data_IF_848093631037
#
_entry.id   IF_848093631037
#
_cell.length_a   1.000
_cell.length_b   1.000
_cell.length_c   1.000
_cell.angle_alpha   90.00
_cell.angle_beta   90.00
_cell.angle_gamma   90.00
#
_symmetry.space_group_name_H-M   'P 1'
#
loop_
_entity.id
_entity.type
_entity.pdbx_description
1 polymer ?
#
# COMPACT_ATOMS: atom_id res chain seq x y z
N UNK A 1 -3.64 10.82 -27.15
CA UNK A 1 -5.16 10.39 -27.69
C UNK A 1 -5.84 10.60 -26.39
N UNK A 2 -6.82 11.23 -26.72
CA UNK A 2 -7.69 11.54 -25.48
C UNK A 2 -9.15 10.83 -25.44
N UNK A 3 -9.00 9.71 -24.98
CA UNK A 3 -10.30 8.72 -24.67
C UNK A 3 -11.70 9.35 -24.50
N UNK A 4 -12.54 9.64 -25.19
CA UNK A 4 -13.82 10.51 -24.45
C UNK A 4 -14.55 9.46 -23.78
N UNK A 5 -15.08 9.49 -22.98
CA UNK A 5 -16.14 8.24 -22.34
C UNK A 5 -17.20 8.84 -21.51
N UNK A 6 -18.49 8.73 -22.36
CA UNK A 6 -19.81 9.34 -21.62
C UNK A 6 -20.67 8.32 -20.84
N UNK A 7 -20.41 8.61 -19.74
CA UNK A 7 -21.52 7.58 -18.31
C UNK A 7 -22.95 8.19 -18.81
N UNK A 8 -23.84 8.11 -18.53
CA UNK A 8 -25.25 8.48 -18.79
C UNK A 8 -25.68 8.13 -17.11
N UNK A 9 -25.99 9.50 -16.62
CA UNK A 9 -26.45 9.59 -15.19
C UNK A 9 -27.74 10.60 -15.00
N UNK A 10 -28.00 10.54 -13.95
CA UNK A 10 -29.10 11.86 -13.50
C UNK A 10 -27.95 12.79 -12.61
N UNK A 11 -27.73 13.92 -13.04
CA UNK A 11 -27.31 14.96 -12.07
C UNK A 11 -28.40 15.25 -11.31
N UNK A 12 -28.10 15.22 -10.02
CA UNK A 12 -28.54 15.65 -8.82
C UNK A 12 -28.68 17.10 -8.54
N UNK A 13 -29.98 17.58 -8.59
CA UNK A 13 -30.46 18.99 -9.07
C UNK A 13 -30.05 19.74 -10.39
N UNK A 14 -30.23 18.58 -11.15
CA UNK A 14 -30.01 19.50 -12.46
C UNK A 14 -31.06 19.61 -13.94
N UNK A 15 -30.94 19.47 -15.13
CA UNK A 15 -32.00 19.12 -15.99
C UNK A 15 -31.88 18.10 -16.90
N UNK A 16 -32.29 17.48 -16.87
CA UNK A 16 -32.71 15.97 -18.26
C UNK A 16 -30.99 16.12 -19.21
N UNK A 17 -30.67 17.32 -19.32
CA UNK A 17 -29.73 17.85 -20.73
C UNK A 17 -28.26 18.27 -20.18
N UNK A 18 -28.72 17.72 -18.52
CA UNK A 18 -27.14 18.76 -18.28
C UNK A 18 -25.72 17.71 -18.52
N UNK A 19 -24.93 18.28 -18.43
CA UNK A 19 -23.67 17.59 -18.82
C UNK A 19 -22.81 17.92 -18.05
N UNK A 20 -21.93 17.09 -17.11
CA UNK A 20 -20.62 17.45 -16.26
C UNK A 20 -19.52 16.72 -17.11
N UNK A 21 -18.68 17.39 -16.80
CA UNK A 21 -17.25 16.93 -17.65
C UNK A 21 -16.18 16.89 -16.40
N UNK A 22 -15.76 15.55 -16.46
CA UNK A 22 -14.98 15.25 -15.60
C UNK A 22 -13.73 14.37 -15.87
N UNK A 23 -12.39 15.17 -15.95
CA UNK A 23 -10.84 14.52 -15.93
C UNK A 23 -11.16 13.48 -15.31
N UNK A 24 -10.52 12.16 -16.25
CA UNK A 24 -10.42 10.89 -14.99
C UNK A 24 -8.81 10.69 -16.16
N UNK A 25 -7.81 10.18 -15.20
CA UNK A 25 -6.55 9.85 -14.76
C UNK A 25 -6.14 8.35 -15.03
N UNK A 26 -5.64 7.99 -16.30
CA UNK A 26 -5.28 6.76 -16.52
C UNK A 26 -4.13 6.70 -14.90
N UNK A 27 -4.84 5.59 -13.91
CA UNK A 27 -3.15 4.97 -13.33
C UNK A 27 -2.74 3.92 -14.36
N UNK A 28 -1.12 3.77 -14.84
CA UNK A 28 -0.54 2.48 -15.32
C UNK A 28 -0.74 1.57 -14.45
N UNK A 29 -0.95 0.37 -14.84
CA UNK A 29 -1.21 -1.03 -14.27
C UNK A 29 -0.06 -1.14 -13.10
N UNK A 30 -0.06 -1.97 -12.14
CA UNK A 30 0.30 -2.08 -11.02
C UNK A 30 2.10 -1.97 -11.62
N UNK A 31 3.20 -1.34 -11.18
CA UNK A 31 4.45 -1.77 -11.41
C UNK A 31 4.87 -1.65 -10.27
N UNK A 32 5.63 -3.02 -10.39
CA UNK A 32 6.54 -3.67 -8.91
C UNK A 32 6.07 -3.91 -7.98
N UNK A 33 5.92 -4.88 -7.81
CA UNK A 33 6.02 -6.31 -6.34
C UNK A 33 7.13 -5.70 -5.40
N UNK A 34 8.11 -5.15 -6.06
CA UNK A 34 9.56 -4.61 -5.40
C UNK A 34 9.33 -3.44 -4.73
N UNK A 35 8.01 -2.62 -5.15
CA UNK A 35 8.38 -1.13 -4.58
C UNK A 35 7.54 -1.23 -3.08
N UNK A 36 6.71 -2.46 -2.32
CA UNK A 36 6.00 -2.57 -1.17
C UNK A 36 6.98 -3.52 -0.46
N UNK A 37 8.62 -3.86 -0.82
CA UNK A 37 8.98 -3.99 -0.01
C UNK A 37 9.39 -5.49 0.86
N UNK A 38 8.45 -5.96 0.55
CA UNK A 38 8.54 -7.73 1.69
C UNK A 38 8.92 -8.82 0.53
N UNK A 39 9.23 -8.96 -0.97
CA UNK A 39 9.55 -10.13 -1.15
C UNK A 39 7.78 -10.92 -1.33
N UNK A 40 6.63 -10.33 -0.82
CA UNK A 40 5.46 -11.30 -0.42
C UNK A 40 5.12 -12.13 -1.80
N UNK A 41 4.75 -13.35 -1.28
CA UNK A 41 4.22 -14.31 -2.67
C UNK A 41 2.60 -13.60 -2.53
N UNK A 42 2.24 -13.60 -3.43
CA UNK A 42 0.13 -13.15 -4.25
C UNK A 42 -0.13 -14.35 -2.78
N UNK A 43 -0.93 -13.71 -2.35
CA UNK A 43 -1.90 -14.80 -1.60
C UNK A 43 -2.57 -15.68 -2.12
N UNK A 44 -3.00 -16.80 -1.34
CA UNK A 44 -4.00 -17.90 -2.18
C UNK A 44 -4.83 -17.46 -3.00
N UNK A 45 -5.20 -17.58 -3.99
CA UNK A 45 -5.98 -16.93 -5.32
C UNK A 45 -5.80 -15.09 -5.68
N UNK A 46 -4.57 -15.08 -5.34
CA UNK A 46 -3.91 -13.84 -6.32
C UNK A 46 -3.21 -13.99 -7.16
N UNK A 47 -3.82 -13.47 -8.41
CA UNK A 47 -3.01 -14.04 -9.68
C UNK A 47 -2.30 -12.60 -10.19
N UNK A 48 -1.23 -12.27 -10.06
CA UNK A 48 -0.55 -11.42 -10.87
C UNK A 48 -0.79 -11.44 -12.26
N UNK A 49 -1.45 -10.03 -12.49
CA UNK A 49 -1.62 -9.80 -14.35
C UNK A 49 -0.55 -9.85 -14.92
N UNK A 50 -0.11 -10.31 -15.96
CA UNK A 50 1.12 -10.23 -16.42
C UNK A 50 1.20 -8.50 -17.51
N UNK A 51 2.66 -8.10 -17.07
CA UNK A 51 2.88 -6.85 -17.15
C UNK A 51 1.87 -6.41 -18.73
N UNK A 52 2.04 -7.63 -19.62
CA UNK A 52 1.45 -7.52 -21.35
C UNK A 52 -0.48 -7.14 -21.42
N UNK A 53 -0.68 -7.92 -20.31
CA UNK A 53 -2.09 -7.81 -19.79
C UNK A 53 -2.83 -6.29 -19.26
N UNK A 54 -2.03 -5.75 -18.39
CA UNK A 54 -1.81 -4.69 -18.28
C UNK A 54 -2.62 -3.23 -18.59
N UNK A 55 -4.18 -3.69 -17.90
CA UNK A 55 -4.68 -2.20 -18.18
C UNK A 55 -4.78 -0.86 -17.29
N UNK A 56 -4.86 0.58 -18.08
CA UNK A 56 -4.83 1.91 -17.56
C UNK A 56 -5.62 1.57 -16.66
N UNK A 57 -6.16 1.51 -15.04
CA UNK A 57 -7.34 1.82 -14.55
C UNK A 57 -7.83 3.46 -14.55
N UNK A 58 -9.49 3.74 -14.55
CA UNK A 58 -9.39 5.37 -14.22
C UNK A 58 -9.34 5.65 -13.16
N UNK A 59 -8.76 6.55 -12.89
CA UNK A 59 -8.60 7.50 -10.96
C UNK A 59 -8.71 8.77 -11.04
N UNK A 60 -9.82 9.05 -10.25
CA UNK A 60 -10.89 10.39 -10.13
C UNK A 60 -9.97 11.06 -8.52
N UNK A 61 -9.67 12.06 -8.70
CA UNK A 61 -9.26 12.73 -7.52
C UNK A 61 -9.97 14.31 -7.83
N UNK A 62 -10.02 14.66 -6.65
CA UNK A 62 -10.61 16.25 -6.31
C UNK A 62 -9.35 17.11 -6.40
N UNK A 63 -8.58 17.02 -6.44
CA UNK A 63 -7.05 17.71 -7.07
C UNK A 63 -7.20 18.09 -8.09
N UNK A 64 -6.84 19.50 -8.51
CA UNK A 64 -6.66 19.93 -10.33
C UNK A 64 -5.63 18.97 -10.96
N UNK A 65 -5.97 18.68 -11.73
CA UNK A 65 -4.77 17.90 -12.90
C UNK A 65 -5.05 18.45 -14.39
N UNK A 66 -4.02 18.73 -14.86
CA UNK A 66 -3.83 18.66 -16.38
C UNK A 66 -2.52 18.73 -17.05
N UNK A 67 -2.52 18.23 -18.31
CA UNK A 67 -1.30 17.72 -19.12
C UNK A 67 -1.12 18.74 -20.49
N UNK A 68 -1.83 20.03 -20.18
CA UNK A 68 -0.91 20.98 -21.58
C UNK A 68 0.20 21.56 -21.48
N UNK A 69 0.48 21.72 -20.01
CA UNK A 69 1.96 22.09 -19.89
C UNK A 69 3.07 20.57 -19.27
N UNK A 70 4.46 21.20 -19.52
CA UNK A 70 5.48 20.17 -19.18
C UNK A 70 5.37 20.05 -18.04
N UNK A 71 4.98 21.22 -17.33
CA UNK A 71 4.76 21.51 -15.55
C UNK A 71 3.78 20.72 -15.01
N UNK A 72 2.94 20.83 -15.60
CA UNK A 72 0.84 19.82 -15.54
C UNK A 72 1.63 18.92 -15.43
N UNK A 73 1.99 18.15 -16.42
CA UNK A 73 2.44 16.80 -16.94
C UNK A 73 2.90 16.06 -15.98
N UNK A 74 4.25 16.86 -15.49
CA UNK A 74 5.18 16.64 -14.65
C UNK A 74 4.27 16.65 -13.03
N UNK A 75 3.22 17.06 -12.52
CA UNK A 75 2.89 17.57 -11.29
C UNK A 75 1.72 15.87 -11.50
N UNK A 76 0.86 15.64 -12.52
CA UNK A 76 0.00 14.74 -12.92
C UNK A 76 0.60 13.30 -12.72
N UNK A 77 1.82 13.09 -13.00
CA UNK A 77 2.74 11.60 -12.63
C UNK A 77 2.68 12.01 -11.43
N UNK A 78 3.48 13.32 -10.52
CA UNK A 78 3.57 13.00 -9.01
C UNK A 78 2.62 12.38 -8.54
N UNK A 79 1.45 12.79 -8.88
CA UNK A 79 0.19 12.62 -8.07
C UNK A 79 -0.20 10.86 -8.46
N UNK A 80 0.14 10.50 -9.50
CA UNK A 80 0.01 9.24 -10.34
C UNK A 80 0.71 8.17 -8.98
N UNK A 81 2.04 8.65 -9.41
CA UNK A 81 3.01 7.88 -8.56
C UNK A 81 2.75 7.88 -7.03
N UNK A 82 2.30 8.76 -6.43
CA UNK A 82 1.77 8.95 -4.98
C UNK A 82 0.37 8.18 -5.11
N UNK A 83 -0.27 7.95 -5.45
CA UNK A 83 -0.98 6.90 -5.86
C UNK A 83 -1.40 5.48 -5.83
N UNK A 84 -0.52 5.46 -6.81
CA UNK A 84 0.77 3.92 -6.93
C UNK A 84 0.95 3.55 -5.87
N UNK A 85 1.45 4.47 -4.78
CA UNK A 85 1.48 3.92 -3.22
C UNK A 85 0.88 3.42 -2.40
N UNK A 86 -0.87 3.20 -2.89
CA UNK A 86 -1.83 2.71 -2.04
C UNK A 86 -1.73 1.53 -1.25
N UNK A 87 -0.71 0.56 -2.20
CA UNK A 87 -0.63 -0.79 -1.84
C UNK A 87 0.23 -1.08 -0.81
N UNK A 88 0.76 -0.01 -0.49
CA UNK A 88 1.62 -0.28 0.65
C UNK A 88 1.46 -0.76 1.53
N UNK A 89 0.02 0.13 1.58
CA UNK A 89 -0.91 0.39 3.03
C UNK A 89 -1.30 -1.77 3.34
N UNK A 90 -1.55 -2.05 2.10
CA UNK A 90 -2.77 -3.35 2.04
C UNK A 90 -1.31 -4.46 2.55
N UNK A 91 -0.40 -4.02 1.75
CA UNK A 91 1.38 -5.11 2.30
C UNK A 91 1.71 -4.80 3.36
N UNK A 92 1.66 -3.89 4.26
CA UNK A 92 2.06 -3.75 5.74
C UNK A 92 1.20 -4.44 6.02
N UNK A 93 -0.27 -4.45 6.35
CA UNK A 93 -1.33 -4.88 7.18
C UNK A 93 -1.33 -6.40 7.19
N UNK A 94 -0.79 -7.05 5.77
CA UNK A 94 -0.71 -8.53 5.59
C UNK A 94 0.44 -8.37 6.61
N UNK A 95 1.43 -7.95 6.48
CA UNK A 95 2.88 -8.34 7.37
C UNK A 95 2.19 -8.50 9.29
N UNK A 96 1.96 -7.11 9.11
CA UNK A 96 0.97 -7.10 10.76
C UNK A 96 0.35 -8.09 10.90
N UNK A 97 -0.45 -8.64 10.42
CA UNK A 97 -1.12 -10.23 11.12
C UNK A 97 -0.23 -11.04 11.43
N UNK A 98 1.25 -10.99 11.06
CA UNK A 98 1.93 -12.22 11.34
C UNK A 98 2.51 -11.97 12.61
N UNK A 99 2.39 -10.90 13.16
CA UNK A 99 2.99 -10.45 14.31
C UNK A 99 1.66 -10.24 15.80
N UNK A 100 0.02 -10.36 15.09
CA UNK A 100 -1.27 -10.85 15.51
C UNK A 100 -1.04 -11.84 16.65
N UNK A 101 -1.16 -11.61 18.21
CA UNK A 101 -1.19 -13.01 18.62
C UNK A 101 -2.79 -13.61 18.60
N UNK A 102 -3.08 -15.14 18.83
CA UNK A 102 -4.22 -15.31 18.48
C UNK A 102 -5.00 -15.39 19.60
N UNK A 103 -6.25 -14.64 19.83
CA UNK A 103 -7.31 -14.26 20.97
C UNK A 103 -9.09 -14.90 20.52
N UNK A 104 -9.24 -15.85 21.37
CA UNK A 104 -10.88 -15.92 21.46
C UNK A 104 -11.91 -14.73 22.03
N UNK A 105 -11.35 -13.42 22.87
CA UNK A 105 -12.14 -12.90 23.32
C UNK A 105 -13.00 -12.01 22.31
N UNK A 106 -14.36 -11.85 22.60
CA UNK A 106 -15.06 -11.34 21.46
C UNK A 106 -15.13 -9.95 22.13
N UNK A 107 -14.50 -9.35 23.06
CA UNK A 107 -13.94 -8.23 23.79
C UNK A 107 -13.59 -7.08 22.65
N UNK A 108 -14.09 -5.98 22.40
CA UNK A 108 -13.36 -5.29 21.66
C UNK A 108 -11.93 -4.48 21.91
N UNK A 109 -11.94 -3.82 22.82
CA UNK A 109 -11.03 -3.35 23.55
C UNK A 109 -9.81 -4.86 23.58
N UNK A 110 -9.73 -5.70 24.10
CA UNK A 110 -9.17 -6.99 24.10
C UNK A 110 -8.28 -7.32 21.99
N UNK A 111 -9.57 -7.34 21.67
CA UNK A 111 -8.92 -7.43 19.55
C UNK A 111 -7.93 -5.79 19.54
N UNK A 112 -8.25 -4.82 20.02
CA UNK A 112 -7.73 -3.42 20.03
C UNK A 112 -6.30 -3.37 19.95
N UNK A 113 -6.47 -3.64 21.70
CA UNK A 113 -4.95 -4.39 22.34
C UNK A 113 -3.81 -5.14 21.75
N UNK A 114 -4.23 -6.25 21.15
CA UNK A 114 -3.41 -7.46 20.58
C UNK A 114 -3.35 -6.78 19.25
N UNK A 115 -3.78 -6.42 17.88
CA UNK A 115 -4.07 -5.09 16.92
C UNK A 115 -2.67 -4.28 16.98
N UNK A 116 -2.88 -3.52 18.40
CA UNK A 116 -2.16 -2.21 18.42
C UNK A 116 -0.99 -3.00 18.66
N UNK A 117 -1.02 -3.78 19.65
CA UNK A 117 0.71 -4.34 20.03
C UNK A 117 1.35 -4.87 19.10
N UNK A 118 0.63 -5.96 18.10
CA UNK A 118 0.85 -6.15 16.60
C UNK A 118 1.73 -4.98 15.96
N UNK A 119 0.89 -3.59 16.04
CA UNK A 119 1.32 -2.82 15.80
C UNK A 119 2.72 -2.34 16.23
N UNK A 120 2.98 -2.36 17.39
CA UNK A 120 4.29 -1.56 17.94
C UNK A 120 5.41 -2.75 17.31
N UNK A 121 4.84 -3.84 17.45
CA UNK A 121 6.41 -5.33 16.74
C UNK A 121 6.37 -5.26 15.54
N UNK A 122 5.87 -4.89 14.97
CA UNK A 122 6.25 -4.27 13.72
C UNK A 122 7.15 -3.15 13.34
N UNK A 123 6.38 -2.39 13.77
CA UNK A 123 7.26 -1.25 13.45
C UNK A 123 8.50 -1.42 14.29
N UNK A 124 8.71 -2.18 15.56
CA UNK A 124 10.14 -2.31 16.36
C UNK A 124 11.02 -3.18 15.53
N UNK A 125 10.68 -3.85 14.59
CA UNK A 125 11.26 -5.39 13.25
C UNK A 125 11.64 -4.36 12.39
N UNK A 126 10.95 -3.80 12.11
CA UNK A 126 11.05 -2.08 10.78
C UNK A 126 12.52 -1.39 11.29
N UNK A 127 12.33 -0.90 12.84
CA UNK A 127 13.70 -0.37 12.87
C UNK A 127 15.10 -1.14 13.56
N UNK A 128 14.74 -1.70 13.91
CA UNK A 128 15.62 -3.24 14.07
C UNK A 128 16.77 -3.76 12.83
N UNK A 129 15.66 -3.83 12.23
CA UNK A 129 16.01 -4.09 10.78
C UNK A 129 16.65 -3.06 9.81
N UNK A 130 15.96 -1.40 10.25
CA UNK A 130 16.64 -0.43 9.62
C UNK A 130 18.29 -0.15 10.28
N UNK A 131 18.04 -0.12 11.93
CA UNK A 131 19.60 -0.15 11.97
C UNK A 131 20.45 -1.24 12.04
N UNK A 132 20.18 -2.61 11.31
CA UNK A 132 21.24 -3.66 11.07
C UNK A 132 21.73 -2.85 9.75
N UNK A 133 20.92 -2.60 8.50
CA UNK A 133 21.20 -2.40 7.73
C UNK A 133 22.56 -0.91 7.74
N UNK A 134 22.11 0.37 8.44
CA UNK A 134 23.10 0.86 8.86
C UNK A 134 24.31 0.37 9.87
N UNK A 135 24.36 -0.17 10.28
CA UNK A 135 25.49 -0.59 10.87
C UNK A 135 26.26 -1.54 10.30
N UNK A 136 25.95 -1.88 9.14
CA UNK A 136 26.42 -2.70 7.87
C UNK A 136 27.31 -1.87 7.24
N UNK A 137 27.13 -0.45 7.19
CA UNK A 137 27.11 0.61 5.78
C UNK A 137 26.74 -0.36 4.70
N UNK A 138 25.78 -0.72 4.59
CA UNK A 138 24.78 -1.68 3.02
C UNK A 138 24.20 -0.08 2.49
N UNK A 139 24.27 -0.36 0.87
CA UNK A 139 23.07 1.03 0.81
C UNK A 139 21.78 0.32 1.13
N UNK A 140 20.69 1.24 1.55
CA UNK A 140 19.31 0.77 2.32
C UNK A 140 18.28 0.46 1.26
N UNK A 141 17.53 -1.32 1.56
CA UNK A 141 16.65 -1.65 0.47
C UNK A 141 15.90 -2.09 1.68
N UNK A 142 14.82 -1.41 0.90
CA UNK A 142 13.32 -1.44 1.24
C UNK A 142 13.07 -2.90 1.71
N UNK A 143 13.18 -3.97 0.90
CA UNK A 143 13.13 -5.63 1.40
C UNK A 143 13.66 -5.86 2.78
N UNK A 144 13.52 -6.21 3.76
CA UNK A 144 14.35 -6.25 5.11
C UNK A 144 14.78 -7.46 5.22
N UNK A 145 16.21 -7.32 5.89
CA UNK A 145 16.61 -8.22 6.08
C UNK A 145 16.72 -8.95 6.79
N UNK A 146 16.44 -8.77 8.18
CA UNK A 146 15.83 -9.75 8.96
C UNK A 146 14.27 -10.06 8.92
N UNK A 147 14.19 -11.50 8.77
CA UNK A 147 12.24 -11.96 8.72
C UNK A 147 12.09 -11.73 9.76
N UNK A 148 10.57 -11.02 9.84
CA UNK A 148 9.67 -11.08 10.47
C UNK A 148 9.51 -12.03 11.71
N UNK A 149 9.52 -13.27 11.09
CA UNK A 149 9.32 -14.45 12.33
C UNK A 149 10.89 -14.42 13.21
N UNK A 150 11.93 -14.24 12.57
CA UNK A 150 13.12 -14.39 13.08
C UNK A 150 13.15 -13.12 14.37
N UNK A 151 12.74 -12.00 13.75
CA UNK A 151 12.42 -10.81 15.04
C UNK A 151 11.52 -11.64 15.95
N UNK A 152 9.96 -11.82 15.99
CA UNK A 152 9.57 -12.25 16.58
C UNK A 152 9.97 -13.79 18.05
N UNK A 153 11.12 -14.42 17.14
CA UNK A 153 11.97 -15.91 17.75
C UNK A 153 12.80 -14.95 18.72
N UNK A 154 13.19 -14.11 18.29
CA UNK A 154 14.14 -13.17 19.02
C UNK A 154 13.45 -12.39 20.08
N UNK A 155 12.90 -11.93 20.40
CA UNK A 155 11.79 -11.57 21.09
C UNK A 155 11.31 -12.25 22.28
N UNK A 156 10.81 -13.26 21.67
CA UNK A 156 10.31 -14.77 22.65
C UNK A 156 11.44 -14.85 23.47
N UNK A 157 12.40 -14.97 22.61
CA UNK A 157 13.55 -15.75 24.00
C UNK A 157 13.92 -14.98 24.91
N UNK A 158 14.15 -13.58 24.56
CA UNK A 158 14.29 -12.72 25.39
C UNK A 158 13.71 -12.23 26.45
N UNK A 159 12.47 -12.58 26.56
CA UNK A 159 11.16 -12.49 27.33
C UNK A 159 11.19 -13.47 27.81
N UNK A 160 11.17 -14.51 27.85
CA UNK A 160 11.12 -15.99 28.56
C UNK A 160 12.52 -16.09 29.50
N UNK A 161 13.68 -15.09 28.74
CA UNK A 161 14.89 -15.34 29.51
C UNK A 161 14.84 -14.46 31.22
N UNK A 162 13.90 -13.33 30.90
CA UNK A 162 13.93 -11.97 31.84
C UNK A 162 12.53 -12.71 33.00
N UNK A 163 11.67 -13.98 32.92
CA UNK A 163 10.66 -14.28 33.89
C UNK A 163 11.82 -15.40 34.30
#
# INVERSE_FOLDING_TARGET
MEDEWVMHTAVKDGTSNERVTTTLIGLPGDPDDDQYGYGTIPDEGETAIPEEDQVAVPFYTNTYVDDTTALDRREALRKVKRYSRRGGIETAYKKIKEFVAWTTSKDFSVRLFHFGFAVLLYNSWLMVDFLVQTGLDIEFRSKPRITAQRFIEFVKQRLVRLI
#
